data_IF_864900581497
#
_entry.id   IF_864900581497
#
_cell.length_a   1.000
_cell.length_b   1.000
_cell.length_c   1.000
_cell.angle_alpha   90.00
_cell.angle_beta   90.00
_cell.angle_gamma   90.00
#
_symmetry.space_group_name_H-M   'P 1'
#
loop_
_entity.id
_entity.type
_entity.pdbx_description
1 polymer ?
#
# COMPACT_ATOMS: atom_id res chain seq x y z
N UNK A 1 0.56 -4.62 2.79
CA UNK A 1 0.09 -3.35 2.33
C UNK A 1 1.41 -2.92 1.74
N UNK A 2 1.28 -1.89 0.35
CA UNK A 2 2.32 -1.47 0.47
C UNK A 2 2.08 0.19 -0.09
N UNK A 3 2.63 0.85 0.45
CA UNK A 3 2.47 2.23 0.14
C UNK A 3 3.59 3.51 -0.47
N UNK A 4 3.68 4.59 -1.06
CA UNK A 4 4.71 5.60 -1.28
C UNK A 4 5.41 5.64 0.26
N UNK A 5 6.68 5.43 0.14
CA UNK A 5 7.59 5.54 0.78
C UNK A 5 7.34 7.26 1.39
N UNK A 6 7.34 8.22 0.83
CA UNK A 6 7.02 9.36 1.03
C UNK A 6 5.88 9.29 1.78
N UNK A 7 5.09 8.94 2.01
CA UNK A 7 3.74 9.01 2.82
C UNK A 7 3.76 8.53 3.91
N UNK A 8 5.02 7.52 4.41
CA UNK A 8 5.35 6.83 5.82
C UNK A 8 6.02 7.54 6.61
N UNK A 9 5.66 8.74 7.44
CA UNK A 9 6.46 9.18 8.74
C UNK A 9 7.01 8.36 9.87
N UNK A 10 8.42 8.44 9.76
CA UNK A 10 8.90 7.01 10.98
C UNK A 10 8.73 8.11 12.36
N UNK A 11 8.14 7.06 13.13
CA UNK A 11 7.87 7.12 14.61
C UNK A 11 6.45 7.26 14.81
N UNK A 12 5.60 7.55 13.86
CA UNK A 12 4.20 7.65 13.90
C UNK A 12 4.02 6.28 14.00
N UNK A 13 2.42 6.36 14.74
CA UNK A 13 1.48 4.78 14.50
C UNK A 13 0.61 4.60 13.35
N UNK A 14 0.99 4.09 12.48
CA UNK A 14 0.02 3.25 11.32
C UNK A 14 -1.07 3.05 11.31
N UNK A 15 -1.79 3.65 10.90
CA UNK A 15 -3.51 3.06 10.41
C UNK A 15 -3.97 3.17 8.90
N UNK A 16 -4.49 1.81 8.79
CA UNK A 16 -4.75 1.81 7.44
C UNK A 16 -6.79 1.43 7.79
N UNK A 17 -6.89 2.31 6.85
CA UNK A 17 -8.64 2.06 6.45
C UNK A 17 -9.04 1.89 5.17
N UNK A 18 -9.61 0.43 5.68
CA UNK A 18 -9.79 -0.93 4.37
C UNK A 18 -11.19 -0.33 3.38
N UNK A 19 -11.27 -0.95 2.27
CA UNK A 19 -12.66 -0.70 1.40
C UNK A 19 -13.71 -0.81 2.04
N UNK A 20 -13.58 -1.65 3.11
CA UNK A 20 -15.20 -1.57 4.31
C UNK A 20 -15.17 -0.65 4.96
N UNK A 21 -14.19 0.31 5.17
CA UNK A 21 -13.96 1.53 5.97
C UNK A 21 -14.10 1.18 7.23
N UNK A 22 -12.99 -0.27 7.49
CA UNK A 22 -12.68 -0.76 9.28
C UNK A 22 -11.26 0.18 9.00
N UNK A 23 -10.68 -0.09 10.40
CA UNK A 23 -9.64 0.66 10.37
C UNK A 23 -8.48 -0.39 11.51
N UNK A 24 -7.49 -0.19 10.54
CA UNK A 24 -6.01 -1.58 11.57
C UNK A 24 -5.11 -0.86 11.11
N UNK A 25 -4.77 -0.70 12.59
CA UNK A 25 -3.31 -0.94 13.17
C UNK A 25 -2.56 -1.19 12.21
N UNK A 26 -1.07 -0.72 11.89
CA UNK A 26 0.06 -1.37 10.54
C UNK A 26 1.61 -1.07 11.51
N UNK A 27 2.07 -1.81 10.94
CA UNK A 27 3.51 -1.48 11.72
C UNK A 27 4.38 -1.78 10.24
N UNK A 28 5.56 -0.45 10.01
CA UNK A 28 6.43 -0.64 9.07
C UNK A 28 7.51 -1.67 8.96
N UNK A 29 7.28 -2.33 8.28
CA UNK A 29 8.27 -3.41 8.26
C UNK A 29 9.83 -2.70 7.00
N UNK A 30 9.89 -2.28 6.35
CA UNK A 30 10.72 -1.30 5.44
C UNK A 30 10.21 -0.76 4.57
N UNK A 31 11.42 -0.33 4.06
CA UNK A 31 11.17 0.70 3.12
C UNK A 31 12.50 1.22 2.25
N UNK A 32 11.91 0.82 0.57
CA UNK A 32 13.25 0.79 -0.02
C UNK A 32 13.22 2.47 -1.10
N UNK A 33 14.47 3.25 -0.31
CA UNK A 33 14.13 4.90 -0.73
C UNK A 33 14.50 4.65 -2.77
N UNK A 34 15.46 3.61 -3.09
CA UNK A 34 15.22 3.78 -4.42
C UNK A 34 14.51 3.82 -5.49
N UNK A 35 13.20 2.84 -4.84
CA UNK A 35 12.48 2.22 -5.34
C UNK A 35 10.52 3.60 -4.93
N UNK A 36 11.01 4.15 -4.25
CA UNK A 36 9.57 4.47 -3.16
C UNK A 36 8.65 4.58 -2.76
N UNK A 37 9.09 3.29 -2.85
CA UNK A 37 8.21 1.81 -1.74
C UNK A 37 8.37 1.75 -0.12
N UNK A 38 7.39 1.30 0.35
CA UNK A 38 6.98 1.27 1.72
C UNK A 38 6.13 -0.19 1.84
N UNK A 39 6.63 -1.16 2.62
CA UNK A 39 6.14 -2.25 2.93
C UNK A 39 5.64 -2.46 4.26
N UNK A 40 3.74 -2.06 4.73
CA UNK A 40 2.97 -2.09 5.99
C UNK A 40 2.42 -3.53 6.25
N UNK A 41 2.84 -3.70 7.36
CA UNK A 41 2.37 -5.35 8.24
C UNK A 41 1.07 -4.74 9.10
N UNK A 42 -0.04 -5.31 8.36
CA UNK A 42 -1.51 -5.05 8.98
C UNK A 42 -1.80 -5.90 10.80
N UNK A 43 -1.89 -5.63 11.86
CA UNK A 43 -1.86 -5.91 12.75
C UNK A 43 -3.29 -7.16 12.68
N UNK A 44 -3.22 -8.67 12.61
CA UNK A 44 -3.58 -9.24 11.92
C UNK A 44 -3.69 -9.74 11.06
N UNK A 45 -4.80 -10.45 10.32
CA UNK A 45 -4.75 -10.80 8.71
C UNK A 45 -6.33 -10.41 8.09
N UNK A 46 -6.03 -9.04 7.85
CA UNK A 46 -7.38 -8.72 6.70
C UNK A 46 -7.45 -9.00 5.74
N UNK A 47 -9.14 -10.04 5.70
CA UNK A 47 -9.09 -10.53 4.07
C UNK A 47 -9.39 -9.69 2.74
N UNK A 48 -8.19 -9.60 2.46
CA UNK A 48 -7.75 -8.58 1.17
C UNK A 48 -7.13 -9.36 -0.09
N UNK A 49 -8.14 -9.30 -1.23
CA UNK A 49 -7.40 -9.89 -2.43
C UNK A 49 -6.05 -9.26 -2.04
N UNK A 50 -4.71 -10.63 -2.68
CA UNK A 50 -3.60 -10.27 -3.56
C UNK A 50 -3.13 -9.68 -4.44
N UNK A 51 -2.90 -8.44 -4.86
CA UNK A 51 -2.47 -8.50 -5.82
C UNK A 51 -1.79 -9.38 -6.76
N UNK A 52 -2.29 -9.63 -8.22
CA UNK A 52 -2.03 -10.50 -9.48
C UNK A 52 -0.20 -10.07 -9.75
N UNK A 53 0.48 -11.05 -10.66
CA UNK A 53 1.65 -10.22 -11.44
C UNK A 53 0.72 -10.01 -12.34
N UNK A 54 1.13 -8.24 -12.95
CA UNK A 54 1.05 -7.66 -13.95
C UNK A 54 1.34 -8.14 -15.21
N UNK A 55 1.06 -8.36 -16.53
CA UNK A 55 1.47 -8.48 -17.92
C UNK A 55 2.41 -7.28 -17.83
N UNK A 56 2.39 -7.20 -19.75
CA UNK A 56 3.23 -6.10 -20.06
C UNK A 56 2.95 -5.11 -20.58
N UNK A 57 2.55 -3.64 -19.87
CA UNK A 57 1.97 -2.55 -20.66
C UNK A 57 2.54 -1.99 -21.94
N UNK A 58 1.73 -1.66 -22.44
CA UNK A 58 2.27 -0.79 -23.91
C UNK A 58 1.75 0.46 -23.45
N UNK A 59 2.05 2.07 -24.51
CA UNK A 59 1.49 2.95 -24.78
C UNK A 59 0.43 2.56 -25.35
N UNK A 60 -0.44 3.40 -25.13
CA UNK A 60 -1.83 3.32 -25.41
C UNK A 60 -3.17 2.26 -24.32
N UNK A 61 -2.75 1.97 -23.64
CA UNK A 61 -3.48 0.91 -22.71
C UNK A 61 -4.25 2.23 -21.87
N UNK A 62 -5.02 1.76 -21.31
CA UNK A 62 -5.79 2.22 -20.38
C UNK A 62 -5.35 2.14 -19.17
N UNK A 63 -5.18 3.05 -18.43
CA UNK A 63 -4.65 3.10 -16.87
C UNK A 63 -5.66 4.08 -16.28
N UNK A 64 -5.97 2.99 -14.78
CA UNK A 64 -6.44 4.08 -13.62
C UNK A 64 -5.70 4.00 -12.72
N UNK A 65 -5.59 5.19 -11.72
CA UNK A 65 -5.23 5.31 -10.73
C UNK A 65 -6.50 5.84 -10.09
N UNK A 66 -6.11 4.99 -8.46
CA UNK A 66 -7.16 4.64 -7.30
C UNK A 66 -6.22 5.35 -6.23
N UNK A 67 -6.91 6.69 -5.71
CA UNK A 67 -6.26 6.50 -4.02
C UNK A 67 -7.38 7.40 -3.30
N UNK A 68 -7.03 7.40 -1.78
CA UNK A 68 -7.23 8.57 -1.08
C UNK A 68 -7.01 9.79 -0.86
N UNK A 69 -7.95 10.92 -0.73
CA UNK A 69 -6.55 12.33 -0.42
C UNK A 69 -7.19 12.68 0.94
#
# INVERSE_FOLDING_TARGET
>A
FVAAEEAVEAGEEIELTLSSGDKVKAELVGRDPSTGTALLKPTGAPDVPPLTKAGTARPGHLAIAVGNS
#
